data_IF_363038523917
#
_entry.id   IF_363038523917
#
_cell.length_a   1.000
_cell.length_b   1.000
_cell.length_c   1.000
_cell.angle_alpha   90.00
_cell.angle_beta   90.00
_cell.angle_gamma   90.00
#
_symmetry.space_group_name_H-M   'P 1'
#
loop_
_entity.id
_entity.type
_entity.pdbx_description
1 polymer ?
#
# COMPACT_ATOMS: atom_id res chain seq x y z
N UNK A 1 2.72 16.26 1.82
CA UNK A 1 2.21 15.15 1.41
C UNK A 1 1.53 14.68 0.75
N UNK A 2 1.17 14.17 -0.59
CA UNK A 2 0.28 13.66 -1.39
C UNK A 2 -0.50 12.25 -0.69
N UNK A 3 -1.94 12.35 -0.21
CA UNK A 3 -2.48 11.23 0.59
C UNK A 3 -3.17 10.62 -0.46
N UNK A 4 -3.81 9.15 -0.43
CA UNK A 4 -4.95 8.60 -1.34
C UNK A 4 -5.88 7.26 -0.05
N UNK A 5 -6.72 7.65 -0.32
CA UNK A 5 -7.12 6.40 0.89
C UNK A 5 -8.16 5.59 -0.54
N UNK A 6 -8.12 4.67 0.54
CA UNK A 6 -9.10 3.09 -1.01
C UNK A 6 -8.42 1.52 -0.88
N UNK A 7 -9.19 1.16 -1.44
CA UNK A 7 -8.98 -0.04 -1.68
C UNK A 7 -7.62 -0.22 -1.75
N UNK A 8 -6.79 -1.75 -1.79
CA UNK A 8 -5.67 -2.14 -2.29
C UNK A 8 -5.61 -3.22 -2.08
N UNK A 9 -5.06 -4.06 -3.33
CA UNK A 9 -5.47 -6.07 -3.58
C UNK A 9 -4.27 -6.22 -2.80
N UNK A 10 -4.08 -7.59 -1.86
CA UNK A 10 -3.40 -7.94 -1.51
C UNK A 10 -3.00 -9.22 -2.29
N UNK A 11 -2.16 -9.49 -3.08
CA UNK A 11 -1.48 -10.52 -3.76
C UNK A 11 -0.62 -11.57 -3.01
N UNK A 12 -1.31 -12.66 -3.28
CA UNK A 12 -0.37 -14.08 -3.27
C UNK A 12 0.89 -14.25 -4.45
N UNK A 13 1.07 -13.53 -5.31
CA UNK A 13 1.79 -13.55 -6.49
C UNK A 13 2.23 -12.79 -7.08
N UNK A 14 3.83 -12.20 -6.36
CA UNK A 14 4.53 -11.07 -6.88
C UNK A 14 4.74 -11.16 -8.65
N UNK A 15 4.78 -12.05 -9.18
CA UNK A 15 5.18 -12.21 -10.75
C UNK A 15 3.93 -12.70 -10.97
N UNK A 16 2.99 -12.03 -10.93
CA UNK A 16 1.73 -13.10 -11.44
C UNK A 16 1.28 -12.91 -13.35
N UNK A 17 0.78 -13.82 -13.62
CA UNK A 17 0.53 -14.53 -15.11
C UNK A 17 -0.84 -13.26 -15.55
N UNK A 18 -1.84 -12.83 -14.12
CA UNK A 18 -2.85 -11.85 -14.40
C UNK A 18 -2.37 -10.75 -14.03
N UNK A 19 -0.91 -9.54 -14.04
CA UNK A 19 -0.81 -8.58 -14.47
C UNK A 19 -2.27 -7.50 -15.03
N UNK A 20 -2.42 -7.59 -16.32
CA UNK A 20 -2.99 -7.19 -17.14
C UNK A 20 -4.66 -6.71 -15.99
N UNK A 21 -5.65 -8.38 -15.43
CA UNK A 21 -6.43 -7.96 -14.59
C UNK A 21 -6.26 -6.94 -13.30
N UNK A 22 -4.67 -7.45 -12.69
CA UNK A 22 -4.44 -6.83 -11.32
C UNK A 22 -4.84 -5.25 -12.00
N UNK A 23 -4.70 -4.45 -12.61
CA UNK A 23 -4.24 -3.20 -13.83
C UNK A 23 -6.08 -2.48 -13.43
N UNK A 24 -6.54 -3.58 -14.33
CA UNK A 24 -7.75 -3.05 -14.84
C UNK A 24 -8.73 -2.93 -13.12
N UNK A 25 -8.28 -3.23 -11.91
CA UNK A 25 -8.74 -3.20 -10.97
C UNK A 25 -9.06 -2.11 -10.16
N UNK A 26 -7.72 -0.85 -10.80
CA UNK A 26 -7.36 0.31 -11.14
C UNK A 26 -8.70 0.95 -11.06
N UNK A 27 -9.46 0.78 -12.23
CA UNK A 27 -10.41 1.29 -13.13
C UNK A 27 -11.94 1.49 -11.81
N UNK A 28 -11.84 0.15 -11.00
CA UNK A 28 -12.71 0.32 -9.80
C UNK A 28 -12.05 1.04 -8.50
N UNK A 29 -11.22 1.34 -8.28
CA UNK A 29 -11.05 2.61 -7.38
C UNK A 29 -10.02 1.77 -6.78
N UNK A 30 -9.20 0.51 -6.81
CA UNK A 30 -7.91 0.04 -6.28
C UNK A 30 -6.53 0.68 -6.93
N UNK A 31 -6.33 1.14 -5.29
CA UNK A 31 -4.75 2.23 -6.04
C UNK A 31 -3.87 1.48 -5.66
N UNK A 32 -3.55 0.70 -5.54
CA UNK A 32 -1.91 -0.03 -5.25
C UNK A 32 -2.26 -1.46 -5.03
N UNK A 33 -0.85 -2.23 -5.55
CA UNK A 33 -1.03 -3.98 -5.08
C UNK A 33 -0.06 -3.93 -3.73
N UNK A 34 -0.01 -4.84 -2.69
CA UNK A 34 1.19 -5.15 -1.77
C UNK A 34 0.41 -6.67 -1.34
N UNK A 35 0.71 -7.13 -0.28
CA UNK A 35 0.94 -8.92 -0.28
C UNK A 35 0.75 -8.98 1.50
N UNK A 36 -0.03 -8.10 2.65
CA UNK A 36 -0.11 -7.97 3.90
C UNK A 36 -1.67 -7.86 3.99
N UNK A 37 -1.99 -6.23 4.22
CA UNK A 37 -2.83 -5.98 4.40
C UNK A 37 -3.98 -6.49 4.73
N UNK A 38 -4.39 -7.34 3.51
CA UNK A 38 -5.81 -8.51 4.10
C UNK A 38 -5.90 -9.54 5.21
N UNK A 39 -4.87 -10.11 5.26
CA UNK A 39 -4.31 -11.18 6.68
C UNK A 39 -4.32 -10.20 7.76
N UNK A 40 -3.56 -8.86 7.83
CA UNK A 40 -3.70 -8.35 8.80
C UNK A 40 -5.27 -7.63 9.72
N UNK A 41 -6.13 -7.54 8.46
CA UNK A 41 -7.12 -6.60 8.85
C UNK A 41 -8.27 -8.51 9.47
N UNK A 42 -8.18 -9.04 8.39
CA UNK A 42 -8.69 -10.43 8.74
C UNK A 42 -8.49 -10.96 10.24
N UNK A 43 -7.17 -10.77 10.22
CA UNK A 43 -6.87 -10.92 12.01
C UNK A 43 -7.50 -9.91 13.11
N UNK A 44 -6.85 -9.14 12.78
CA UNK A 44 -7.87 -7.58 13.56
C UNK A 44 -9.30 -7.71 13.75
N UNK A 45 -10.10 -8.15 12.77
CA UNK A 45 -11.08 -8.49 12.79
C UNK A 45 -11.15 -9.73 13.82
N UNK A 46 -10.61 -10.30 13.78
CA UNK A 46 -10.97 -12.17 14.54
C UNK A 46 -10.83 -11.48 15.74
N UNK A 47 -9.54 -10.79 15.88
CA UNK A 47 -9.49 -10.64 18.00
C UNK A 47 -10.05 -9.35 18.31
N UNK A 48 -10.90 -9.16 17.70
CA UNK A 48 -11.55 -7.54 18.13
C UNK A 48 -10.43 -6.17 18.27
N UNK A 49 -9.46 -6.25 17.82
CA UNK A 49 -8.71 -5.23 18.08
C UNK A 49 -8.50 -4.31 16.77
N UNK A 50 -7.83 -3.39 16.61
CA UNK A 50 -7.48 -2.15 15.47
C UNK A 50 -6.26 -2.34 14.56
N UNK A 51 -6.26 -2.51 13.38
CA UNK A 51 -5.55 -2.17 12.73
C UNK A 51 -5.60 -1.23 11.70
N UNK A 52 -4.35 -0.96 11.14
CA UNK A 52 -4.35 0.48 10.03
C UNK A 52 -2.69 -0.37 8.89
N UNK A 53 -3.30 -0.17 7.41
CA UNK A 53 -2.23 -0.31 6.45
C UNK A 53 -1.68 0.46 6.01
N UNK A 54 -0.61 1.29 5.89
CA UNK A 54 -0.06 2.08 5.20
C UNK A 54 1.05 1.94 4.83
N UNK A 55 1.22 2.72 3.04
CA UNK A 55 1.76 2.43 2.47
C UNK A 55 2.79 3.24 1.43
N UNK A 56 3.95 3.22 0.86
CA UNK A 56 4.32 4.36 -0.15
C UNK A 56 4.46 3.92 -1.24
N UNK A 57 3.89 4.16 -2.19
CA UNK A 57 4.25 4.22 -3.81
C UNK A 57 5.66 4.43 -4.13
N UNK A 58 7.00 2.91 -4.57
CA UNK A 58 8.07 3.03 -4.41
C UNK A 58 7.78 2.92 -6.09
N UNK A 59 6.65 2.18 -6.98
CA UNK A 59 7.30 1.78 -8.39
C UNK A 59 5.83 2.12 -8.76
N UNK A 60 5.35 2.91 -10.21
CA UNK A 60 3.97 2.95 -10.69
C UNK A 60 4.20 1.91 -11.96
N UNK A 61 2.63 0.88 -11.78
CA UNK A 61 2.64 -0.44 -12.48
C UNK A 61 1.78 0.05 -14.10
N UNK A 62 1.61 1.76 -14.21
CA UNK A 62 1.60 2.00 -15.28
C UNK A 62 2.14 3.21 -16.12
N UNK A 63 3.62 3.51 -15.45
CA UNK A 63 4.17 4.17 -15.83
C UNK A 63 5.66 3.69 -15.57
N UNK A 64 6.47 2.22 -16.36
CA UNK A 64 7.32 1.68 -15.69
C UNK A 64 8.57 2.74 -15.89
N UNK A 65 8.61 3.68 -16.12
CA UNK A 65 9.42 4.76 -16.63
C UNK A 65 9.74 5.82 -15.42
N UNK A 66 8.94 6.08 -14.67
CA UNK A 66 8.99 6.82 -13.34
C UNK A 66 8.96 6.19 -12.27
N UNK A 67 11.03 5.07 -12.34
CA UNK A 67 11.05 4.62 -11.48
C UNK A 67 11.74 5.61 -10.38
N UNK A 68 11.46 5.31 -9.13
CA UNK A 68 12.34 6.40 -7.69
C UNK A 68 13.26 6.08 -7.69
N UNK A 69 14.25 6.97 -6.90
CA UNK A 69 15.58 6.82 -7.00
C UNK A 69 15.59 6.15 -5.46
N UNK A 70 16.85 5.77 -5.14
CA UNK A 70 17.08 5.18 -4.08
C UNK A 70 17.19 6.58 -2.60
N UNK A 71 17.14 7.64 -2.69
CA UNK A 71 17.05 8.74 -2.07
C UNK A 71 15.57 9.23 -1.72
N UNK A 72 14.76 9.38 -3.12
CA UNK A 72 13.47 9.77 -3.03
C UNK A 72 12.47 8.66 -2.09
N UNK A 73 13.17 7.45 -2.53
CA UNK A 73 12.79 6.39 -1.53
C UNK A 73 12.50 6.65 0.19
N UNK A 74 13.91 6.99 0.19
CA UNK A 74 14.21 6.76 1.61
C UNK A 74 13.94 8.41 1.87
N UNK A 75 13.79 9.12 1.44
CA UNK A 75 13.27 10.67 2.43
C UNK A 75 11.45 10.33 2.29
N UNK A 76 10.73 9.78 1.57
CA UNK A 76 9.30 9.91 1.61
C UNK A 76 8.65 8.40 2.56
N UNK A 77 9.60 7.60 2.56
CA UNK A 77 9.34 6.53 3.76
C UNK A 77 9.72 7.04 5.13
N UNK A 78 10.10 8.04 5.48
CA UNK A 78 10.58 8.75 6.78
C UNK A 78 8.87 9.65 7.09
N UNK A 79 8.74 10.37 6.23
CA UNK A 79 6.96 10.97 6.28
C UNK A 79 6.33 9.98 6.87
N UNK A 80 6.36 8.70 5.62
CA UNK A 80 5.06 7.67 6.31
C UNK A 80 5.65 7.04 8.08
N UNK A 81 6.43 7.21 7.77
CA UNK A 81 6.93 6.45 9.40
C UNK A 81 6.18 7.50 10.63
N UNK A 82 6.51 9.16 10.54
CA UNK A 82 6.02 9.61 10.89
C UNK A 82 4.29 9.70 11.27
N UNK A 83 3.91 9.73 10.08
CA UNK A 83 2.15 9.89 10.33
C UNK A 83 1.95 8.17 10.89
N UNK A 84 2.72 6.88 10.57
CA UNK A 84 2.27 6.21 11.02
C UNK A 84 2.66 6.10 12.69
N UNK A 85 3.17 6.54 13.47
CA UNK A 85 4.02 6.55 15.08
C UNK A 85 3.26 7.82 15.50
N UNK A 86 2.73 8.70 14.99
CA UNK A 86 1.52 9.54 15.55
C UNK A 86 0.32 9.15 15.95
N UNK A 87 -0.27 8.19 14.31
CA UNK A 87 -1.32 7.25 14.71
C UNK A 87 -1.54 6.74 15.62
N UNK A 88 0.05 5.85 15.95
CA UNK A 88 0.11 4.80 16.88
C UNK A 88 -0.11 5.39 18.42
N UNK A 89 0.27 6.39 18.18
CA UNK A 89 -0.19 6.89 20.10
C UNK A 89 -1.06 7.83 20.21
N UNK A 90 -1.76 7.95 19.36
CA UNK A 90 -3.19 9.03 19.47
C UNK A 90 -4.22 8.09 20.17
N UNK A 91 -4.60 8.75 21.17
CA UNK A 91 -6.16 8.26 22.21
C UNK A 91 -7.38 8.25 21.33
#
# INVERSE_FOLDING_TARGET
MTTHVGNVLSSDVFYSNYFEKNIELGKWGVKAVEMEAAALYYLAAQYHVDALAIMTISDSLVNPDEDTTAEERQNTFTDMMKVGLETLIAE
#
